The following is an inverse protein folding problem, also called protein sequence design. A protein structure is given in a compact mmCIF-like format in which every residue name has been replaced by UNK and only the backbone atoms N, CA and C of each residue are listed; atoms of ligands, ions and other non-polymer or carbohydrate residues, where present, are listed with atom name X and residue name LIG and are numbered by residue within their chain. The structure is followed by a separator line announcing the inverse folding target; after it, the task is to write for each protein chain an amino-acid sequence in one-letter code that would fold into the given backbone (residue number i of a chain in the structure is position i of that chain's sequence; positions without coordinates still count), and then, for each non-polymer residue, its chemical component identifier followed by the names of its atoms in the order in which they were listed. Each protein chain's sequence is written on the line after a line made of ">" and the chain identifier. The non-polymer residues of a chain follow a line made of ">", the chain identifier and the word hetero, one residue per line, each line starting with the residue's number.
data_IF_447298168508
#
_entry.id   IF_447298168508
#
_cell.length_a   1.000
_cell.length_b   1.000
_cell.length_c   1.000
_cell.angle_alpha   90.00
_cell.angle_beta   90.00
_cell.angle_gamma   90.00
#
_symmetry.space_group_name_H-M   'P 1'
#
loop_
_entity.id
_entity.type
_entity.pdbx_description
1 polymer ?
#
# COMPACT_ATOMS: atom_id res chain seq x y z
N UNK A 1 -27.74 -20.89 4.59
CA UNK A 1 -27.79 -21.62 5.77
C UNK A 1 -26.52 -21.17 6.47
N UNK A 2 -27.18 -20.62 7.70
CA UNK A 2 -26.26 -19.73 7.98
C UNK A 2 -25.53 -20.87 8.95
N UNK A 3 -24.54 -20.18 8.52
CA UNK A 3 -22.68 -20.71 9.67
C UNK A 3 -23.23 -20.60 10.97
N UNK A 4 -23.23 -22.12 11.64
CA UNK A 4 -23.36 -22.18 13.20
C UNK A 4 -21.58 -21.50 13.02
N UNK A 5 -21.14 -20.27 13.76
CA UNK A 5 -20.32 -19.41 14.24
C UNK A 5 -20.10 -20.44 15.40
N UNK A 6 -20.56 -21.11 16.38
CA UNK A 6 -20.16 -21.01 17.70
C UNK A 6 -19.78 -22.46 18.29
N UNK A 7 -19.35 -23.26 16.91
CA UNK A 7 -18.84 -24.42 16.90
C UNK A 7 -17.06 -25.01 16.74
N UNK A 8 -16.59 -23.82 16.42
CA UNK A 8 -15.12 -23.82 16.01
C UNK A 8 -14.02 -23.47 17.13
N UNK A 9 -13.56 -23.62 17.46
CA UNK A 9 -12.60 -23.15 18.47
C UNK A 9 -10.99 -23.08 17.87
N UNK A 10 -11.22 -21.70 17.56
CA UNK A 10 -9.30 -21.85 16.42
C UNK A 10 -8.69 -21.42 17.22
N UNK A 11 -7.45 -22.48 16.75
CA UNK A 11 -6.03 -22.24 17.53
C UNK A 11 -6.05 -20.76 17.66
N UNK A 12 -5.33 -20.91 19.43
CA UNK A 12 -4.79 -19.48 19.67
C UNK A 12 -4.13 -18.50 18.72
N UNK A 13 -4.55 -17.51 18.37
CA UNK A 13 -4.00 -16.07 18.16
C UNK A 13 -3.68 -14.89 19.04
N UNK A 14 -2.46 -14.29 19.23
CA UNK A 14 -2.26 -13.49 19.96
C UNK A 14 -2.36 -12.02 19.23
N UNK A 15 -3.28 -11.48 20.52
CA UNK A 15 -3.49 -9.88 19.93
C UNK A 15 -2.13 -8.94 20.05
N UNK A 16 -2.69 -7.73 19.46
CA UNK A 16 -1.77 -6.83 19.64
C UNK A 16 -1.69 -6.54 20.96
N UNK A 17 -0.57 -5.42 21.32
CA UNK A 17 -0.37 -5.53 23.34
C UNK A 17 -1.66 -3.76 22.80
N UNK A 18 -2.66 -3.46 23.56
CA UNK A 18 -3.35 -2.06 23.92
C UNK A 18 -2.76 -1.30 23.78
N UNK A 19 -2.86 -0.10 23.12
CA UNK A 19 -2.41 1.06 22.67
C UNK A 19 -2.27 1.60 24.57
N UNK A 20 -1.23 2.64 25.09
CA UNK A 20 -1.08 3.40 26.21
C UNK A 20 -2.16 4.28 25.76
N UNK A 21 -1.90 5.37 24.96
CA UNK A 21 -2.59 5.82 24.34
C UNK A 21 -3.05 5.91 22.81
N UNK A 22 -4.51 5.38 23.31
CA UNK A 22 -5.05 5.20 21.79
C UNK A 22 -6.15 3.89 21.71
N UNK A 23 -6.59 3.13 20.76
CA UNK A 23 -7.71 2.45 20.72
C UNK A 23 -7.09 0.74 19.92
N UNK A 24 -7.77 -0.06 20.11
CA UNK A 24 -7.24 -1.38 19.77
C UNK A 24 -9.08 -1.98 19.30
N UNK A 25 -9.13 -1.92 17.83
CA UNK A 25 -10.50 -2.42 17.10
C UNK A 25 -10.41 -3.99 16.89
N UNK A 26 -11.07 -4.80 17.79
CA UNK A 26 -10.88 -5.97 16.85
C UNK A 26 -12.17 -6.75 16.52
N UNK A 27 -11.99 -7.35 15.34
CA UNK A 27 -13.01 -7.95 14.01
C UNK A 27 -12.90 -9.31 14.82
N UNK A 28 -13.80 -9.62 15.42
CA UNK A 28 -13.72 -10.98 15.97
C UNK A 28 -13.76 -12.32 15.27
N UNK A 29 -13.72 -13.67 15.87
CA UNK A 29 -13.31 -14.95 15.16
C UNK A 29 -14.33 -15.31 13.92
N UNK A 30 -14.22 -15.62 12.98
CA UNK A 30 -15.39 -15.58 11.65
C UNK A 30 -14.79 -16.78 10.70
N UNK A 31 -15.86 -17.80 10.57
CA UNK A 31 -15.53 -18.98 9.35
C UNK A 31 -15.01 -18.39 7.96
N UNK A 32 -14.48 -19.28 7.39
CA UNK A 32 -14.23 -19.32 5.98
C UNK A 32 -14.37 -20.97 5.86
N UNK A 33 -15.63 -21.12 4.73
CA UNK A 33 -15.69 -22.20 4.39
C UNK A 33 -14.30 -22.68 3.69
N UNK A 34 -14.12 -24.31 3.25
CA UNK A 34 -13.11 -24.68 2.60
C UNK A 34 -13.96 -23.98 0.99
N UNK A 35 -12.60 -23.94 0.23
CA UNK A 35 -12.46 -23.50 -0.83
C UNK A 35 -13.52 -21.84 -1.09
N UNK A 36 -13.82 -21.39 -0.42
CA UNK A 36 -14.39 -20.25 -0.81
C UNK A 36 -13.54 -18.79 0.01
N UNK A 37 -14.09 -18.08 -0.63
CA UNK A 37 -13.65 -16.50 -0.63
C UNK A 37 -14.54 -15.73 -0.08
N UNK A 38 -14.37 -15.42 1.46
CA UNK A 38 -15.55 -14.39 2.14
C UNK A 38 -14.98 -13.06 2.70
N UNK A 39 -15.63 -12.03 2.12
CA UNK A 39 -15.29 -10.93 2.67
C UNK A 39 -16.59 -9.93 3.07
N UNK A 40 -16.54 -9.32 4.42
CA UNK A 40 -17.46 -8.59 5.01
C UNK A 40 -16.51 -7.69 5.75
N UNK A 41 -18.14 -6.71 6.12
CA UNK A 41 -17.78 -5.92 6.90
C UNK A 41 -17.95 -6.12 8.49
N UNK A 42 -17.71 -5.43 9.13
CA UNK A 42 -18.12 -5.38 11.12
C UNK A 42 -17.37 -3.95 11.20
N UNK A 43 -19.20 -3.42 11.74
CA UNK A 43 -19.19 -2.02 11.97
C UNK A 43 -18.78 -2.10 13.46
N UNK A 44 -17.72 -0.88 14.09
CA UNK A 44 -17.68 -0.48 15.30
C UNK A 44 -17.86 0.49 15.53
N UNK A 45 -19.13 0.71 16.92
CA UNK A 45 -19.11 2.05 17.45
C UNK A 45 -18.21 2.11 18.43
N UNK A 46 -17.60 3.56 18.60
CA UNK A 46 -16.21 3.88 19.32
C UNK A 46 -16.69 4.85 20.25
N UNK A 47 -16.92 4.86 21.78
CA UNK A 47 -17.19 5.90 22.49
C UNK A 47 -15.33 6.60 23.25
N UNK A 48 -15.77 7.28 21.92
CA UNK A 48 -13.99 8.41 22.03
C UNK A 48 -14.53 9.48 22.31
N UNK A 49 -14.71 10.55 23.33
CA UNK A 49 -15.64 12.09 22.99
C UNK A 49 -14.48 12.91 22.15
N UNK A 50 -14.71 13.34 20.70
CA UNK A 50 -14.32 14.56 20.12
C UNK A 50 -13.06 13.60 19.39
N UNK A 51 -12.52 14.86 18.41
CA UNK A 51 -11.33 14.28 17.61
C UNK A 51 -10.22 13.66 17.89
N UNK A 52 -9.69 12.55 17.51
CA UNK A 52 -8.34 11.58 17.90
C UNK A 52 -7.30 11.87 16.84
N UNK A 53 -5.98 12.65 16.85
CA UNK A 53 -4.76 12.38 16.16
C UNK A 53 -4.67 10.91 16.19
N UNK A 54 -4.31 10.73 14.81
CA UNK A 54 -3.69 8.81 14.60
C UNK A 54 -2.66 9.32 13.83
N UNK A 55 -1.10 8.94 14.88
CA UNK A 55 0.00 9.02 14.57
C UNK A 55 0.54 7.47 13.99
N UNK A 56 0.31 6.44 14.83
CA UNK A 56 0.72 5.44 14.45
C UNK A 56 -0.76 4.07 14.09
N UNK A 57 -0.43 3.21 13.29
CA UNK A 57 -1.22 2.43 12.57
C UNK A 57 -0.75 1.17 12.71
N UNK A 58 -0.72 -0.02 13.76
CA UNK A 58 -1.25 -1.65 13.50
C UNK A 58 -1.76 -2.86 13.67
N UNK A 59 -1.55 -3.11 12.69
CA UNK A 59 -2.66 -4.39 12.40
C UNK A 59 -2.13 -6.14 12.71
N UNK A 60 -2.80 -6.61 12.94
CA UNK A 60 -2.42 -8.49 13.14
C UNK A 60 -3.67 -9.00 12.38
N UNK A 61 -2.87 -10.08 11.64
CA UNK A 61 -4.58 -10.85 11.12
C UNK A 61 -3.93 -12.53 10.63
N UNK A 62 -4.99 -13.59 10.67
CA UNK A 62 -5.20 -14.95 10.90
C UNK A 62 -4.69 -15.16 9.46
N UNK A 63 -3.49 -16.04 9.30
CA UNK A 63 -3.21 -16.79 7.75
C UNK A 63 -4.58 -16.92 7.12
N UNK A 64 -4.58 -16.41 5.67
CA UNK A 64 -5.64 -16.50 4.49
C UNK A 64 -5.84 -15.29 4.43
N UNK A 65 -5.71 -13.98 5.31
CA UNK A 65 -6.09 -13.04 4.81
C UNK A 65 -5.24 -12.56 3.67
N UNK A 66 -6.37 -11.21 2.77
CA UNK A 66 -6.29 -11.22 1.70
C UNK A 66 -5.95 -9.76 1.48
N UNK A 67 -7.14 -9.34 2.33
CA UNK A 67 -6.88 -7.91 3.23
C UNK A 67 -7.43 -7.31 4.32
N UNK A 68 -7.51 -6.03 5.03
CA UNK A 68 -8.02 -5.66 5.70
C UNK A 68 -7.87 -3.76 5.92
N UNK A 69 -8.87 -3.23 5.78
CA UNK A 69 -9.36 -2.08 5.67
C UNK A 69 -10.36 -1.60 6.62
N UNK A 70 -10.12 -0.48 7.14
CA UNK A 70 -10.50 0.55 8.00
C UNK A 70 -11.45 1.33 7.37
N UNK A 71 -12.66 1.56 7.33
CA UNK A 71 -13.58 2.51 6.82
C UNK A 71 -14.17 3.25 8.21
N UNK A 72 -14.86 5.00 8.03
CA UNK A 72 -15.48 5.27 8.96
C UNK A 72 -16.68 6.02 7.96
N UNK A 73 -17.34 7.03 8.45
CA UNK A 73 -18.22 7.64 7.80
C UNK A 73 -18.61 9.15 8.15
N UNK A 74 -19.63 10.12 7.84
CA UNK A 74 -19.64 11.57 7.63
C UNK A 74 -21.13 11.48 8.22
N UNK A 75 -21.35 12.48 8.15
CA UNK A 75 -22.48 13.23 8.64
C UNK A 75 -23.59 12.99 7.31
N UNK A 76 -23.26 12.40 6.41
CA UNK A 76 -23.77 12.33 5.55
C UNK A 76 -24.54 11.00 5.22
N UNK A 77 -24.09 9.94 6.40
CA UNK A 77 -24.61 8.59 6.26
C UNK A 77 -25.24 8.41 7.57
N UNK A 78 -25.15 9.37 8.68
CA UNK A 78 -25.60 9.49 9.58
C UNK A 78 -27.43 8.76 10.09
N UNK A 79 -28.15 8.77 8.82
CA UNK A 79 -29.01 7.53 8.91
C UNK A 79 -28.99 6.17 8.42
N UNK A 80 -27.76 6.21 7.51
CA UNK A 80 -27.64 4.86 7.20
C UNK A 80 -26.23 4.05 7.47
N UNK A 81 -26.12 4.68 8.86
CA UNK A 81 -24.82 3.63 9.48
C UNK A 81 -25.27 2.19 10.10
N UNK A 82 -24.65 1.37 9.64
CA UNK A 82 -24.59 0.08 9.85
C UNK A 82 -25.37 -0.13 11.80
N UNK A 83 -25.30 -1.85 11.52
CA UNK A 83 -25.94 -2.23 12.48
C UNK A 83 -24.62 -2.60 13.78
N UNK A 84 -24.28 -2.02 14.93
CA UNK A 84 -23.29 -2.20 15.66
C UNK A 84 -22.59 -3.76 15.95
N UNK A 85 -21.22 -3.83 16.01
CA UNK A 85 -21.19 -5.60 16.09
C UNK A 85 -21.77 -6.54 15.18
N UNK A 86 -22.40 -6.41 13.54
CA UNK A 86 -23.22 -7.36 12.90
C UNK A 86 -22.18 -7.87 11.89
N UNK A 87 -21.88 -8.95 11.68
CA UNK A 87 -21.35 -9.13 10.31
C UNK A 87 -21.91 -9.00 8.91
N UNK A 88 -21.50 -8.94 7.98
CA UNK A 88 -22.39 -8.00 6.96
C UNK A 88 -21.33 -8.77 5.36
N UNK A 89 -22.00 -9.79 5.19
CA UNK A 89 -21.08 -10.22 3.65
C UNK A 89 -21.41 -9.50 2.64
N UNK A 90 -20.77 -9.08 1.88
CA UNK A 90 -20.34 -8.57 0.30
C UNK A 90 -21.37 -9.83 -0.14
N UNK A 91 -20.87 -10.75 -0.42
CA UNK A 91 -21.49 -11.67 -1.29
C UNK A 91 -22.60 -13.06 0.02
N UNK A 92 -23.65 -13.26 0.00
CA UNK A 92 -23.96 -14.23 0.28
C UNK A 92 -23.76 -15.25 -0.10
N UNK A 93 -23.67 -17.07 0.57
CA UNK A 93 -22.99 -18.36 0.76
C UNK A 93 -23.57 -18.49 -0.43
N UNK A 94 -25.07 -17.84 -1.19
CA UNK A 94 -24.99 -18.80 -2.45
C UNK A 94 -24.39 -17.97 -3.41
N UNK A 95 -23.43 -17.21 -3.33
CA UNK A 95 -22.79 -16.45 -4.57
C UNK A 95 -23.49 -15.23 -4.53
N UNK A 96 -24.87 -14.64 -4.36
CA UNK A 96 -25.70 -13.47 -4.61
C UNK A 96 -24.81 -12.36 -3.67
N UNK A 97 -24.65 -11.35 -4.56
CA UNK A 97 -24.57 -9.75 -3.75
C UNK A 97 -25.30 -9.63 -2.98
N UNK A 98 -25.07 -8.94 -2.02
CA UNK A 98 -26.01 -8.30 -0.71
C UNK A 98 -26.05 -6.79 -0.90
N UNK A 99 -27.09 -6.33 -1.66
CA UNK A 99 -27.47 -5.17 -2.02
C UNK A 99 -27.59 -4.14 -1.09
N UNK A 100 -28.04 -4.06 0.09
CA UNK A 100 -27.91 -3.56 1.47
C UNK A 100 -25.96 -3.28 2.09
N UNK A 101 -25.37 -4.48 1.59
CA UNK A 101 -23.86 -3.93 1.93
C UNK A 101 -23.37 -2.93 0.56
N UNK A 102 -23.61 -3.28 -0.27
CA UNK A 102 -23.03 -2.28 -1.94
C UNK A 102 -23.80 -0.50 -1.32
N UNK A 103 -25.15 -0.76 -0.65
CA UNK A 103 -25.61 0.65 -0.69
C UNK A 103 -24.76 1.56 0.70
N UNK A 104 -24.60 0.62 1.47
CA UNK A 104 -23.66 1.39 2.69
C UNK A 104 -22.45 2.06 2.22
N UNK A 105 -21.61 0.87 1.31
CA UNK A 105 -20.71 1.35 1.19
C UNK A 105 -20.13 2.93 0.11
N UNK A 106 -21.16 3.38 -0.31
CA UNK A 106 -21.62 4.21 -0.68
C UNK A 106 -20.66 5.72 0.04
N UNK A 107 -21.08 5.02 1.24
CA UNK A 107 -20.64 6.04 2.01
C UNK A 107 -19.72 6.09 3.46
N UNK A 108 -18.70 5.41 2.94
CA UNK A 108 -17.44 4.82 3.36
C UNK A 108 -16.53 5.52 3.07
N UNK A 109 -15.68 6.28 3.87
CA UNK A 109 -14.63 7.09 3.75
C UNK A 109 -13.30 6.37 3.99
N UNK A 110 -12.29 5.95 3.68
CA UNK A 110 -11.17 4.54 3.77
C UNK A 110 -10.60 5.68 4.66
N UNK A 111 -9.79 4.92 5.66
CA UNK A 111 -9.26 5.55 6.75
C UNK A 111 -8.00 5.24 6.79
N UNK A 112 -7.72 3.47 6.61
CA UNK A 112 -6.51 2.88 6.41
C UNK A 112 -6.47 1.72 5.78
N UNK A 113 -5.94 0.80 5.38
CA UNK A 113 -5.73 -0.56 4.61
C UNK A 113 -4.38 -1.28 4.82
N UNK A 114 -4.20 -2.53 5.06
CA UNK A 114 -3.63 -3.18 4.43
C UNK A 114 -3.77 -4.74 3.89
N UNK A 115 -2.68 -4.91 3.10
CA UNK A 115 -2.50 -6.39 2.58
C UNK A 115 -1.47 -7.61 3.13
N UNK A 116 -0.60 -7.02 4.46
CA UNK A 116 -0.06 -7.65 4.66
C UNK A 116 -0.35 -7.89 5.92
N UNK A 117 0.04 -9.14 6.81
CA UNK A 117 -0.51 -10.26 7.97
C UNK A 117 -0.19 -9.30 9.56
N UNK A 118 1.01 -8.50 9.06
CA UNK A 118 1.51 -8.16 9.95
C UNK A 118 1.93 -6.30 9.62
N UNK A 119 1.53 -5.33 9.99
CA UNK A 119 1.29 -4.01 9.74
C UNK A 119 1.70 -3.29 10.51
N UNK A 120 2.77 -2.80 11.15
CA UNK A 120 3.34 -1.21 11.45
C UNK A 120 3.70 -0.21 10.82
N UNK A 121 2.89 0.84 11.02
CA UNK A 121 2.98 2.07 10.38
C UNK A 121 3.04 3.44 11.55
N UNK A 122 4.52 3.72 11.66
CA UNK A 122 4.35 5.35 12.30
C UNK A 122 4.40 6.46 11.41
N UNK A 123 3.82 7.65 11.37
CA UNK A 123 3.78 8.66 10.35
C UNK A 123 5.01 9.56 10.83
N UNK A 124 5.18 10.62 9.52
CA UNK A 124 6.34 11.45 10.05
C UNK A 124 6.66 12.60 11.58
N UNK A 125 7.54 12.66 11.96
CA UNK A 125 7.15 13.30 13.51
C UNK A 125 6.24 14.53 12.98
N UNK A 126 5.30 14.85 14.07
CA UNK A 126 4.83 16.02 14.08
C UNK A 126 3.27 15.86 13.16
N UNK A 127 3.64 14.94 12.14
CA UNK A 127 1.91 14.03 11.58
C UNK A 127 1.36 13.11 12.45
N UNK A 128 -0.14 13.48 12.13
CA UNK A 128 -1.33 12.61 12.11
C UNK A 128 -2.53 12.84 11.68
N UNK A 129 -3.33 11.48 11.50
CA UNK A 129 -4.70 12.16 10.40
C UNK A 129 -5.74 12.26 11.63
N UNK A 130 -6.27 13.24 11.39
CA UNK A 130 -7.20 13.34 12.34
C UNK A 130 -8.94 12.60 11.60
N UNK A 131 -9.20 11.94 12.85
CA UNK A 131 -10.65 11.27 12.86
C UNK A 131 -11.15 11.68 13.98
N UNK A 132 -12.81 12.19 13.40
CA UNK A 132 -14.01 11.66 14.15
C UNK A 132 -14.49 10.43 14.41
N UNK A 133 -14.38 9.97 15.76
CA UNK A 133 -14.50 8.47 15.79
C UNK A 133 -16.46 8.54 16.08
N UNK A 134 -16.91 9.23 16.61
CA UNK A 134 -18.71 9.36 16.52
C UNK A 134 -19.08 9.02 15.88
N UNK A 135 -18.37 8.56 14.41
CA UNK A 135 -19.41 8.08 13.25
C UNK A 135 -19.03 6.24 13.70
N UNK A 136 -17.86 5.52 14.13
CA UNK A 136 -17.82 4.61 14.33
C UNK A 136 -16.36 3.88 13.69
N UNK A 137 -16.03 2.53 12.72
CA UNK A 137 -14.69 2.07 12.44
C UNK A 137 -16.33 1.14 11.42
N UNK A 138 -15.76 1.22 9.68
CA UNK A 138 -16.07 -0.21 9.21
C UNK A 138 -15.08 -1.01 8.84
N UNK A 139 -14.77 -2.13 9.67
CA UNK A 139 -13.77 -3.22 9.06
C UNK A 139 -14.20 -3.68 8.28
N UNK A 140 -13.71 -3.95 7.09
CA UNK A 140 -13.77 -4.91 5.51
C UNK A 140 -12.51 -5.88 5.82
N UNK A 141 -13.07 -7.40 6.07
CA UNK A 141 -11.83 -8.41 6.11
C UNK A 141 -12.37 -8.95 4.58
N UNK A 142 -11.27 -9.68 4.15
CA UNK A 142 -11.35 -10.41 2.92
C UNK A 142 -10.23 -11.68 3.25
N UNK A 143 -10.74 -12.93 3.31
CA UNK A 143 -9.81 -13.92 3.50
C UNK A 143 -10.47 -15.04 2.38
N UNK A 144 -9.52 -15.16 1.45
CA UNK A 144 -9.86 -16.62 0.77
C UNK A 144 -8.94 -18.09 0.95
N UNK A 145 -9.93 -18.96 1.22
CA UNK A 145 -9.87 -20.82 1.94
C UNK A 145 -9.78 -21.43 0.47
N UNK A 146 -8.65 -21.56 0.08
CA UNK A 146 -7.84 -22.96 -0.58
C UNK A 146 -8.02 -24.05 -0.85
N UNK A 147 -7.77 -24.23 1.26
CA UNK A 147 -7.62 -25.77 1.71
C UNK A 147 -9.15 -26.46 1.69
N UNK A 148 -8.96 -27.67 2.20
CA UNK A 148 -10.36 -28.58 2.28
C UNK A 148 -10.75 -28.29 3.58
N UNK A 149 -10.67 -27.40 4.70
CA UNK A 149 -10.79 -27.39 5.93
C UNK A 149 -11.16 -26.12 6.08
N UNK A 150 -12.12 -25.82 7.05
CA UNK A 150 -12.84 -24.23 7.23
C UNK A 150 -11.70 -23.58 8.20
N UNK A 151 -11.12 -22.10 7.83
CA UNK A 151 -10.15 -21.47 8.48
C UNK A 151 -10.92 -20.76 9.36
N UNK A 152 -10.07 -19.67 9.82
CA UNK A 152 -10.64 -18.61 10.55
C UNK A 152 -10.34 -17.15 10.21
N UNK A 153 -11.44 -16.19 10.08
CA UNK A 153 -10.56 -14.90 10.17
C UNK A 153 -10.82 -14.55 11.46
N UNK A 154 -9.71 -13.47 11.41
CA UNK A 154 -9.75 -12.80 12.92
C UNK A 154 -8.39 -11.46 12.83
N UNK A 155 -8.88 -10.14 13.12
CA UNK A 155 -7.89 -9.28 13.08
C UNK A 155 -7.63 -8.68 13.89
N UNK A 156 -6.91 -7.59 14.99
CA UNK A 156 -6.61 -6.91 15.58
C UNK A 156 -6.19 -5.88 14.96
N UNK A 157 -6.28 -4.38 15.18
CA UNK A 157 -6.28 -3.19 15.05
C UNK A 157 -5.68 -2.11 15.97
N UNK A 158 -4.82 -1.50 15.99
CA UNK A 158 -4.24 -0.48 17.00
C UNK A 158 -4.49 0.84 16.47
N UNK A 159 -4.73 2.06 16.38
CA UNK A 159 -4.93 2.97 16.56
C UNK A 159 -4.01 3.83 17.46
N UNK A 160 -2.66 4.53 17.71
CA UNK A 160 -2.04 5.45 18.39
C UNK A 160 -2.27 6.49 18.48
N UNK A 161 -2.25 7.47 19.12
CA UNK A 161 -2.52 8.64 19.26
C UNK A 161 -1.52 9.12 19.42
N UNK A 162 -2.07 10.83 19.07
CA UNK A 162 -0.89 11.58 19.57
C UNK A 162 -1.91 12.98 20.13
N UNK A 163 -0.97 13.51 21.10
CA UNK A 163 -1.86 15.07 21.78
C UNK A 163 -1.62 16.31 20.64
N UNK A 164 -2.91 16.66 20.34
CA UNK A 164 -3.12 18.05 19.57
C UNK A 164 -1.75 18.57 19.68
N UNK A 165 -1.53 19.28 20.86
CA UNK A 165 -0.45 19.88 20.91
C UNK A 165 0.50 19.39 20.49
N UNK A 166 1.17 18.05 20.07
CA UNK A 166 2.46 17.58 19.21
C UNK A 166 2.23 17.48 17.71
N UNK A 167 0.71 17.96 17.30
CA UNK A 167 0.81 17.90 15.70
C UNK A 167 0.58 19.44 15.06
N UNK A 168 1.85 19.19 14.26
CA UNK A 168 2.53 20.04 13.40
C UNK A 168 1.51 20.29 12.03
N UNK A 169 1.15 18.83 11.74
CA UNK A 169 0.77 18.77 10.51
C UNK A 169 -0.77 18.04 10.19
N UNK A 170 -1.70 17.80 9.44
CA UNK A 170 -2.94 17.13 9.54
C UNK A 170 -2.44 16.43 8.57
N UNK A 171 -2.65 14.84 8.41
CA UNK A 171 -2.40 14.08 7.31
C UNK A 171 -3.86 14.42 6.94
N UNK A 172 -4.14 13.64 5.54
CA UNK A 172 -4.87 13.07 4.81
C UNK A 172 -4.89 12.18 3.71
N UNK A 173 -6.10 11.74 3.33
CA UNK A 173 -6.36 10.18 2.53
C UNK A 173 -6.07 11.11 0.79
N UNK A 174 -4.77 10.15 0.10
CA UNK A 174 -4.52 10.21 -0.82
C UNK A 174 -5.60 9.45 -2.02
N UNK A 175 -6.38 9.72 -2.43
CA UNK A 175 -7.27 8.77 -3.44
C UNK A 175 -7.28 9.15 -4.75
N UNK A 176 -6.66 8.58 -5.80
CA UNK A 176 -6.56 8.90 -7.44
C UNK A 176 -6.86 7.44 -7.98
N UNK A 177 -8.20 8.09 -8.25
CA UNK A 177 -8.83 6.44 -9.50
C UNK A 177 -8.73 6.87 -11.01
N UNK A 178 -8.56 5.90 -11.48
CA UNK A 178 -9.25 5.59 -12.97
C UNK A 178 -9.75 4.53 -13.19
N UNK A 179 -10.72 5.01 -13.89
CA UNK A 179 -12.45 4.14 -13.53
C UNK A 179 -12.83 4.03 -15.22
N UNK A 180 -11.84 4.86 -16.25
CA UNK A 180 -11.69 4.36 -17.94
C UNK A 180 -11.22 3.28 -17.82
N UNK A 181 -11.32 2.07 -17.58
CA UNK A 181 -10.79 0.93 -17.94
C UNK A 181 -11.55 -0.17 -18.68
N UNK A 182 -10.55 -0.15 -19.78
CA UNK A 182 -11.51 -1.18 -20.97
C UNK A 182 -10.36 -2.48 -21.81
N UNK A 183 -10.53 -3.59 -20.84
CA UNK A 183 -9.77 -4.63 -21.17
C UNK A 183 -10.39 -5.54 -22.45
N UNK A 184 -9.88 -5.54 -23.77
CA UNK A 184 -10.63 -6.41 -24.43
C UNK A 184 -9.77 -7.86 -24.18
N UNK A 185 -10.68 -9.27 -24.59
CA UNK A 185 -10.39 -10.05 -24.00
C UNK A 185 -9.21 -10.90 -25.02
N UNK A 186 -8.48 -11.63 -24.23
CA UNK A 186 -7.47 -12.79 -24.55
C UNK A 186 -5.96 -11.37 -25.12
N UNK A 187 -5.80 -10.59 -24.42
CA UNK A 187 -4.62 -9.73 -24.84
C UNK A 187 -4.32 -8.70 -23.20
N UNK A 188 -2.91 -8.43 -23.61
CA UNK A 188 -2.34 -7.40 -22.60
C UNK A 188 -2.76 -6.00 -22.91
N UNK A 189 -3.31 -5.26 -22.22
CA UNK A 189 -3.50 -4.05 -22.23
C UNK A 189 -2.64 -2.87 -21.37
N UNK A 190 -2.00 -1.92 -21.54
CA UNK A 190 -1.76 -1.11 -20.66
C UNK A 190 -2.38 0.21 -20.70
N UNK A 191 -2.65 0.66 -19.38
CA UNK A 191 -3.81 1.70 -19.16
C UNK A 191 -2.66 3.09 -18.35
N UNK A 192 -2.98 4.04 -18.41
CA UNK A 192 -2.08 5.35 -17.91
C UNK A 192 -2.75 6.50 -17.69
N UNK A 193 -3.25 7.02 -16.96
CA UNK A 193 -3.77 8.39 -15.70
C UNK A 193 -2.96 8.77 -15.00
N UNK A 194 -3.36 10.49 -15.55
CA UNK A 194 -2.60 11.96 -14.84
C UNK A 194 -3.24 12.16 -14.24
N UNK A 195 -2.83 12.21 -12.84
CA UNK A 195 -3.46 13.46 -11.75
C UNK A 195 -2.26 14.48 -11.43
N UNK A 196 -3.22 15.76 -11.29
CA UNK A 196 -1.74 16.75 -11.21
C UNK A 196 -2.57 17.23 -9.56
N UNK A 197 -1.42 17.37 -8.65
CA UNK A 197 -1.66 17.84 -7.38
C UNK A 197 -2.54 18.63 -7.10
N UNK A 198 -2.42 20.02 -7.73
CA UNK A 198 -2.94 21.58 -7.59
C UNK A 198 -4.63 21.15 -8.06
N UNK A 199 -5.06 20.20 -8.97
CA UNK A 199 -6.75 19.78 -9.32
C UNK A 199 -7.02 19.19 -8.35
N UNK A 200 -6.35 17.90 -7.88
CA UNK A 200 -6.73 16.78 -6.90
C UNK A 200 -6.81 17.27 -5.26
N UNK A 201 -5.78 18.29 -5.08
CA UNK A 201 -5.33 18.60 -4.03
C UNK A 201 -5.99 20.20 -3.30
N UNK A 202 -5.52 20.88 -4.81
CA UNK A 202 -5.53 22.66 -4.59
C UNK A 202 -4.54 23.15 -3.97
N UNK A 203 -3.40 22.32 -3.63
CA UNK A 203 -2.12 22.81 -2.81
C UNK A 203 -0.94 22.10 -2.86
N UNK A 204 0.07 22.38 -2.95
CA UNK A 204 1.36 21.90 -2.40
C UNK A 204 1.98 20.85 -1.57
N UNK A 205 1.64 19.58 -1.49
CA UNK A 205 1.57 18.81 -0.97
C UNK A 205 2.94 18.03 -0.56
N UNK A 206 2.83 17.24 0.55
CA UNK A 206 3.87 16.58 1.03
C UNK A 206 3.11 15.08 1.53
N UNK A 207 3.34 13.92 0.21
CA UNK A 207 3.08 12.91 0.34
C UNK A 207 4.26 11.71 0.37
N UNK A 208 3.90 11.08 2.13
CA UNK A 208 4.59 10.25 3.01
C UNK A 208 4.21 8.40 2.64
N UNK A 209 3.44 8.41 2.51
CA UNK A 209 2.95 6.55 1.90
C UNK A 209 2.27 6.62 0.46
N UNK A 210 2.34 5.83 -0.35
CA UNK A 210 1.78 5.38 -1.48
C UNK A 210 1.38 4.10 -1.55
N UNK A 211 0.44 2.95 -2.02
CA UNK A 211 -0.20 2.23 -2.32
C UNK A 211 -0.86 2.07 -3.80
N UNK A 212 -0.65 1.08 -4.19
CA UNK A 212 -1.81 0.51 -5.28
C UNK A 212 -2.87 -0.08 -5.07
N UNK A 213 -4.00 -0.03 -5.92
CA UNK A 213 -4.97 -1.29 -5.42
C UNK A 213 -5.52 -1.72 -7.33
N UNK A 214 -5.45 -2.85 -7.71
CA UNK A 214 -5.92 -3.72 -8.94
C UNK A 214 -6.31 -4.49 -8.38
N UNK A 215 -7.25 -5.45 -9.38
CA UNK A 215 -7.53 -6.82 -9.17
C UNK A 215 -6.82 -7.53 -9.95
N UNK A 216 -7.44 -9.05 -10.35
CA UNK A 216 -6.41 -10.83 -10.37
C UNK A 216 -6.17 -9.97 -12.34
N UNK A 217 -6.48 -9.88 -13.17
CA UNK A 217 -5.61 -9.49 -14.12
C UNK A 217 -4.53 -8.38 -14.08
N UNK A 218 -4.07 -7.45 -12.93
CA UNK A 218 -2.75 -6.44 -13.16
C UNK A 218 -1.95 -7.29 -12.81
N UNK A 219 -1.19 -7.26 -13.87
CA UNK A 219 0.35 -7.44 -13.81
C UNK A 219 1.43 -7.40 -13.47
N UNK A 220 1.60 -5.74 -13.67
CA UNK A 220 2.24 -4.67 -12.85
C UNK A 220 1.62 -3.16 -12.88
N UNK A 221 2.00 -2.47 -11.79
CA UNK A 221 1.14 -0.88 -11.32
C UNK A 221 2.36 -0.40 -11.05
N UNK A 222 2.49 0.86 -11.76
CA UNK A 222 3.42 1.77 -11.21
C UNK A 222 3.31 2.86 -11.25
N UNK A 223 3.40 4.15 -10.68
CA UNK A 223 3.77 5.40 -10.60
C UNK A 223 4.91 6.17 -10.30
N UNK A 224 4.41 7.05 -11.38
CA UNK A 224 5.30 8.10 -11.82
C UNK A 224 4.77 9.93 -10.85
N UNK A 225 5.86 10.43 -10.59
CA UNK A 225 6.04 11.89 -10.25
C UNK A 225 6.33 12.30 -11.65
N UNK A 226 5.97 13.67 -12.36
CA UNK A 226 5.30 14.02 -13.40
C UNK A 226 5.15 15.82 -13.40
N UNK A 227 5.40 16.23 -14.19
CA UNK A 227 5.78 17.76 -13.87
C UNK A 227 5.24 18.10 -15.74
N UNK A 228 4.57 19.39 -15.06
CA UNK A 228 3.73 20.31 -16.51
C UNK A 228 4.86 20.95 -17.46
N UNK A 229 5.70 21.26 -16.55
CA UNK A 229 6.67 22.07 -16.96
C UNK A 229 7.69 21.40 -18.07
N UNK A 230 8.03 20.56 -17.65
CA UNK A 230 9.29 19.41 -17.94
C UNK A 230 8.09 18.06 -18.45
N UNK A 231 7.61 18.12 -19.72
CA UNK A 231 6.81 16.80 -20.03
C UNK A 231 7.25 15.19 -19.91
N UNK A 232 8.43 15.19 -20.53
CA UNK A 232 9.59 14.51 -20.39
C UNK A 232 9.99 13.52 -19.21
N UNK A 233 9.72 14.66 -18.37
CA UNK A 233 10.36 14.03 -16.74
C UNK A 233 9.04 13.33 -16.83
N UNK A 234 9.87 11.98 -16.53
CA UNK A 234 9.16 10.81 -15.75
C UNK A 234 10.23 10.16 -14.40
N UNK A 235 9.97 10.58 -13.17
CA UNK A 235 10.60 10.05 -11.88
C UNK A 235 9.46 8.56 -11.46
N UNK A 236 10.11 7.33 -11.71
CA UNK A 236 9.49 6.28 -10.69
C UNK A 236 9.26 6.41 -9.47
N UNK A 237 8.54 6.77 -8.58
CA UNK A 237 8.21 6.92 -7.38
C UNK A 237 7.33 5.30 -6.67
N UNK A 238 7.02 4.44 -7.39
CA UNK A 238 6.21 3.48 -6.52
C UNK A 238 6.32 2.13 -8.18
N UNK A 239 6.56 0.83 -7.39
CA UNK A 239 5.78 -0.03 -8.43
C UNK A 239 5.50 -1.34 -7.29
N UNK A 240 4.55 -2.29 -8.12
CA UNK A 240 3.88 -3.45 -7.93
C UNK A 240 3.87 -4.24 -8.61
N UNK A 241 4.21 -6.01 -8.56
CA UNK A 241 3.87 -6.48 -9.73
C UNK A 241 3.17 -7.94 -8.71
N UNK A 242 2.44 -7.03 -7.81
CA UNK A 242 1.49 -8.07 -7.50
C UNK A 242 0.25 -7.25 -6.82
N UNK A 243 -0.73 -7.93 -7.57
CA UNK A 243 -2.12 -7.01 -6.88
C UNK A 243 -2.77 -7.62 -5.83
N UNK A 244 -1.89 -8.60 -5.30
CA UNK A 244 -2.83 -9.69 -4.08
C UNK A 244 -2.29 -8.73 -3.02
N UNK A 245 -0.88 -8.58 -2.98
CA UNK A 245 -0.14 -7.64 -1.88
C UNK A 245 0.68 -6.57 -2.41
N UNK A 246 -0.17 -5.86 -2.63
CA UNK A 246 1.06 -4.55 -3.41
C UNK A 246 2.02 -4.15 -1.83
N UNK A 247 3.15 -3.75 -2.43
CA UNK A 247 3.69 -3.61 -1.81
C UNK A 247 3.31 -1.70 -0.88
N UNK A 248 3.42 -1.66 0.49
CA UNK A 248 3.48 -0.26 0.91
C UNK A 248 4.47 0.46 1.08
N UNK A 249 4.75 1.52 0.06
CA UNK A 249 6.00 2.54 0.18
C UNK A 249 5.85 3.16 1.32
N UNK A 250 6.75 3.52 1.78
CA UNK A 250 7.10 4.91 2.87
C UNK A 250 8.07 5.69 2.44
N UNK A 251 7.85 7.51 2.39
CA UNK A 251 8.79 8.01 2.03
C UNK A 251 9.36 8.78 3.38
N UNK A 252 10.58 8.62 3.67
CA UNK A 252 10.92 9.40 4.62
C UNK A 252 12.47 9.82 3.81
N UNK A 253 12.89 11.29 3.88
CA UNK A 253 11.58 12.11 3.64
C UNK A 253 10.65 12.31 3.10
N UNK A 254 9.20 12.79 3.81
CA UNK A 254 8.04 12.72 2.42
C UNK A 254 8.60 13.32 1.01
N UNK A 255 7.80 12.56 -0.23
CA UNK A 255 7.85 13.46 -1.41
C UNK A 255 6.97 14.83 -1.53
N UNK A 256 8.09 15.89 -1.34
CA UNK A 256 7.44 17.36 -2.23
C UNK A 256 6.85 16.91 -3.40
N UNK A 257 5.35 17.50 -3.05
CA UNK A 257 5.16 18.00 -4.89
C UNK A 257 4.82 19.26 -4.92
N UNK A 258 4.67 20.25 -5.83
CA UNK A 258 4.56 21.81 -5.88
C UNK A 258 3.12 21.91 -6.86
N UNK A 259 2.99 22.85 -7.24
CA UNK A 259 1.62 22.68 -7.89
C UNK A 259 1.63 22.77 -9.58
N UNK A 260 3.21 22.41 -9.79
CA UNK A 260 3.22 22.09 -11.35
C UNK A 260 3.60 20.23 -11.17
N UNK A 261 3.50 19.91 -10.42
CA UNK A 261 4.23 18.32 -10.15
C UNK A 261 2.50 17.65 -9.84
N UNK A 262 2.85 16.74 -10.60
CA UNK A 262 1.42 15.18 -10.60
C UNK A 262 1.97 13.75 -10.02
N UNK A 263 1.40 13.38 -10.68
CA UNK A 263 0.92 11.82 -10.60
C UNK A 263 0.85 10.72 -11.40
N UNK A 264 1.25 10.45 -12.24
CA UNK A 264 0.78 9.30 -13.32
C UNK A 264 1.35 8.06 -12.88
N UNK A 265 -0.49 7.51 -13.27
CA UNK A 265 -0.93 6.11 -12.81
C UNK A 265 -0.21 5.49 -14.44
N UNK A 266 0.38 4.22 -14.21
CA UNK A 266 0.18 3.30 -15.46
C UNK A 266 0.42 1.70 -15.20
N UNK A 267 -0.64 1.30 -15.26
CA UNK A 267 -0.97 -0.41 -14.55
C UNK A 267 -1.13 -1.37 -16.43
N UNK A 268 -0.68 -2.42 -16.36
CA UNK A 268 -0.93 -3.65 -17.31
C UNK A 268 -1.67 -4.21 -16.76
N UNK A 269 -2.37 -4.92 -17.69
CA UNK A 269 -3.40 -6.06 -17.01
C UNK A 269 -3.25 -6.89 -18.28
N UNK A 270 -3.27 -8.15 -17.86
CA UNK A 270 -3.37 -9.37 -18.99
C UNK A 270 -4.69 -9.71 -18.59
N UNK A 271 -6.03 -9.90 -19.51
CA UNK A 271 -7.10 -10.07 -19.53
C UNK A 271 -7.06 -11.61 -20.31
N UNK A 272 -6.85 -12.82 -19.57
CA UNK A 272 -6.76 -13.81 -19.88
C UNK A 272 -8.72 -14.78 -20.51
N UNK A 273 -9.22 -13.79 -20.52
CA UNK A 273 -10.64 -14.26 -20.13
C UNK A 273 -11.42 -14.31 -21.66
N UNK A 274 -12.41 -14.49 -21.95
CA UNK A 274 -13.33 -14.21 -23.43
C UNK A 274 -13.93 -13.14 -23.61
N UNK A 275 -14.55 -12.31 -22.34
CA UNK A 275 -15.35 -11.52 -22.28
C UNK A 275 -14.77 -10.34 -21.99
N UNK A 276 -14.90 -9.05 -22.37
CA UNK A 276 -14.65 -7.76 -21.70
C UNK A 276 -14.95 -7.52 -20.45
N UNK A 277 -13.47 -6.99 -19.86
CA UNK A 277 -13.61 -6.31 -18.49
C UNK A 277 -13.46 -4.72 -18.23
N UNK A 278 -14.07 -4.17 -17.55
CA UNK A 278 -14.21 -3.21 -17.54
C UNK A 278 -14.14 -2.52 -15.80
N UNK A 279 -13.88 -0.93 -15.17
CA UNK A 279 -13.70 -1.02 -14.36
C UNK A 279 -15.28 -1.84 -13.35
N UNK A 280 -14.74 -2.32 -11.97
CA UNK A 280 -16.30 -2.54 -11.45
C UNK A 280 -15.15 -3.12 -10.05
N UNK A 281 -16.35 -2.89 -9.06
CA UNK A 281 -16.37 -3.50 -7.70
C UNK A 281 -16.01 -4.73 -7.23
N UNK A 282 -16.62 -5.79 -8.12
CA UNK A 282 -16.65 -7.37 -7.94
C UNK A 282 -14.66 -7.73 -8.28
N UNK A 283 -14.87 -8.94 -7.04
CA UNK A 283 -12.81 -9.28 -8.33
C UNK A 283 -13.44 -9.93 -9.59
N UNK A 284 -13.74 -9.56 -10.40
CA UNK A 284 -14.14 -10.20 -11.97
C UNK A 284 -13.88 -8.95 -12.60
N UNK A 285 -13.85 -8.32 -12.20
CA UNK A 285 -13.94 -6.49 -12.58
C UNK A 285 -12.58 -5.93 -12.43
N UNK A 286 -11.89 -5.21 -12.55
CA UNK A 286 -10.94 -4.92 -12.54
C UNK A 286 -11.00 -3.06 -12.26
N UNK A 287 -9.86 -2.51 -11.01
CA UNK A 287 -9.55 -1.12 -10.77
C UNK A 287 -7.78 -0.78 -11.09
N UNK A 288 -8.26 0.73 -11.00
CA UNK A 288 -6.85 1.38 -11.12
C UNK A 288 -7.04 2.13 -9.90
N UNK A 289 -6.57 1.76 -9.08
CA UNK A 289 -5.88 2.98 -8.05
C UNK A 289 -5.33 2.97 -7.13
N UNK A 290 -4.68 4.35 -6.82
CA UNK A 290 -3.54 4.32 -5.84
C UNK A 290 -4.01 5.45 -4.41
N UNK A 291 -3.64 4.90 -3.46
CA UNK A 291 -3.84 5.17 -2.08
C UNK A 291 -2.92 5.86 -1.42
N UNK A 292 -2.59 6.89 -0.65
CA UNK A 292 -1.43 7.15 0.03
C UNK A 292 -2.31 8.41 1.03
N UNK A 293 -0.98 8.85 1.66
CA UNK A 293 -1.20 9.67 3.15
C UNK A 293 -0.27 10.66 2.48
N UNK A 294 -0.70 12.01 2.91
CA UNK A 294 -0.19 12.96 2.45
C UNK A 294 -0.69 14.49 3.52
N UNK A 295 0.26 15.46 3.45
CA UNK A 295 -0.19 16.62 4.44
C UNK A 295 0.28 17.61 3.61
N UNK A 296 -0.64 19.20 3.71
CA UNK A 296 -1.01 20.12 2.77
C UNK A 296 0.48 21.08 3.35
N UNK A 297 1.08 22.24 2.61
CA UNK A 297 1.89 23.09 3.44
C UNK A 297 3.01 22.88 2.30
N UNK A 298 3.92 23.74 2.75
CA UNK A 298 4.98 24.18 1.96
C UNK A 298 6.11 22.94 2.67
N UNK A 299 6.76 22.62 1.70
CA UNK A 299 8.07 21.56 1.69
C UNK A 299 8.63 21.71 3.03
N UNK A 300 8.11 20.87 4.22
CA UNK A 300 8.54 20.62 5.36
C UNK A 300 10.26 20.92 5.13
N UNK A 301 10.92 22.52 5.79
CA UNK A 301 11.94 22.79 6.20
C UNK A 301 12.44 21.66 6.84
N UNK A 302 12.56 20.51 6.80
CA UNK A 302 13.94 19.98 7.04
C UNK A 302 15.03 20.47 6.35
N UNK A 303 15.93 21.71 7.11
CA UNK A 303 17.20 22.06 6.02
C UNK A 303 17.96 20.53 5.16
N UNK A 304 16.82 19.58 4.95
CA UNK A 304 17.03 18.73 4.25
C UNK A 304 17.28 18.33 3.18
N UNK A 305 16.00 19.08 2.01
CA UNK A 305 15.68 18.95 1.04
C UNK A 305 15.55 19.55 0.06
N UNK A 306 16.79 21.10 0.18
CA UNK A 306 17.59 21.24 -0.40
C UNK A 306 18.65 20.95 -0.31
N UNK A 307 19.22 20.37 0.50
CA UNK A 307 20.25 19.79 0.95
C UNK A 307 20.73 18.35 0.59
N UNK A 308 21.96 18.52 -0.14
CA UNK A 308 22.52 16.91 -0.63
C UNK A 308 22.46 16.11 0.52
N UNK A 309 22.29 14.90 0.51
CA UNK A 309 22.29 13.93 1.47
C UNK A 309 23.51 14.23 2.16
N UNK A 310 23.49 14.25 3.22
CA UNK A 310 24.69 14.21 4.19
C UNK A 310 25.82 13.10 4.25
N UNK A 311 25.36 12.08 4.32
CA UNK A 311 26.09 10.90 4.19
C UNK A 311 25.68 9.97 2.50
N UNK A 312 26.82 9.42 1.98
CA UNK A 312 26.12 8.41 1.41
C UNK A 312 25.79 7.17 2.18
N UNK A 313 24.12 6.88 1.61
CA UNK A 313 24.08 5.48 1.89
C UNK A 313 22.60 4.37 0.94
N UNK A 314 22.76 3.48 1.18
CA UNK A 314 22.11 2.14 0.31
C UNK A 314 20.65 1.78 1.21
N UNK A 315 19.43 2.15 0.61
CA UNK A 315 18.36 1.91 1.52
C UNK A 315 18.49 0.74 1.12
N UNK A 316 17.16 -0.05 2.09
CA UNK A 316 16.42 -1.10 1.57
C UNK A 316 15.76 -1.53 0.17
N UNK A 317 16.25 -2.91 -0.94
CA UNK A 317 15.42 -2.14 -1.68
C UNK A 317 14.03 -2.80 -1.40
N UNK A 318 13.56 -2.21 -2.27
CA UNK A 318 11.82 -2.44 -2.33
C UNK A 318 11.16 -2.96 -3.70
N UNK A 319 10.13 -3.96 -4.03
CA UNK A 319 9.54 -4.70 -2.79
C UNK A 319 10.82 -5.62 -2.30
N UNK A 320 10.89 -6.39 -1.11
CA UNK A 320 11.96 -7.45 -0.59
C UNK A 320 11.06 -8.35 0.32
N UNK A 321 10.69 -9.74 0.11
CA UNK A 321 11.04 -10.62 -1.07
C UNK A 321 10.46 -9.70 -2.44
N UNK A 322 11.01 -10.04 -3.82
CA UNK A 322 10.77 -9.87 -4.81
C UNK A 322 10.61 -10.65 -5.93
N UNK A 323 9.62 -10.12 -7.18
CA UNK A 323 9.44 -11.50 -8.34
C UNK A 323 9.29 -10.52 -9.18
N UNK A 324 10.06 -10.58 -10.75
CA UNK A 324 11.56 -10.31 -10.51
C UNK A 324 11.90 -9.27 -10.47
N UNK A 325 11.23 -8.09 -10.11
CA UNK A 325 11.62 -6.66 -10.18
C UNK A 325 11.64 -6.24 -8.83
N UNK A 326 13.14 -5.31 -8.61
CA UNK A 326 12.68 -4.48 -7.48
C UNK A 326 13.52 -2.79 -7.81
N UNK A 327 13.52 -2.14 -6.55
CA UNK A 327 13.95 -0.74 -6.91
C UNK A 327 15.00 -0.61 -5.35
N UNK A 328 16.44 -0.31 -6.20
CA UNK A 328 16.96 0.22 -5.03
C UNK A 328 17.23 1.88 -4.89
N UNK A 329 17.24 2.01 -3.77
CA UNK A 329 17.63 3.68 -3.50
C UNK A 329 18.63 3.72 -2.94
N UNK A 330 19.66 5.27 -3.01
CA UNK A 330 20.70 5.46 -2.62
C UNK A 330 20.64 6.52 -2.94
N UNK A 331 21.78 6.92 -1.66
CA UNK A 331 21.60 9.05 -1.33
C UNK A 331 23.77 9.03 -1.72
N UNK A 332 23.80 9.93 -3.01
CA UNK A 332 24.76 10.75 -2.74
C UNK A 332 24.69 12.26 -2.04
N UNK A 333 25.59 12.41 -1.53
CA UNK A 333 25.72 14.14 -0.97
C UNK A 333 27.02 14.69 -1.39
N UNK A 334 27.82 14.18 -2.68
CA UNK A 334 28.34 14.55 -3.83
C UNK A 334 28.36 14.14 -5.29
N UNK A 335 28.30 14.89 -5.86
CA UNK A 335 28.55 14.15 -7.69
C UNK A 335 29.87 13.34 -7.49
N UNK A 336 30.02 12.03 -8.15
CA UNK A 336 30.83 11.17 -8.25
C UNK A 336 30.52 9.84 -9.13
N UNK A 337 31.89 9.01 -9.38
CA UNK A 337 31.54 7.48 -9.53
C UNK A 337 30.50 6.77 -8.68
N UNK A 338 29.86 5.97 -9.36
CA UNK A 338 29.25 5.08 -8.57
C UNK A 338 28.92 4.09 -8.93
N UNK A 339 29.41 2.90 -8.35
CA UNK A 339 29.62 1.05 -8.51
C UNK A 339 28.30 0.54 -7.87
N UNK A 340 27.09 -0.22 -8.18
CA UNK A 340 26.26 -0.83 -7.67
C UNK A 340 26.10 -2.06 -8.77
N UNK A 341 26.49 -3.07 -7.62
CA UNK A 341 26.77 -4.84 -8.44
C UNK A 341 26.10 -5.47 -7.43
N UNK A 342 25.70 -6.81 -8.17
CA UNK A 342 24.47 -7.59 -7.59
C UNK A 342 25.72 -9.00 -7.28
N UNK A 343 25.47 -9.47 -6.34
CA UNK A 343 26.23 -11.01 -6.33
C UNK A 343 25.41 -12.02 -5.50
N UNK A 344 25.73 -13.30 -6.17
CA UNK A 344 25.27 -14.18 -5.24
C UNK A 344 25.77 -14.84 -3.84
N UNK A 345 25.18 -15.73 -3.23
CA UNK A 345 25.79 -15.82 -2.02
C UNK A 345 27.34 -16.46 -1.97
N UNK A 346 27.58 -17.04 -2.82
CA UNK A 346 29.25 -17.22 -3.18
C UNK A 346 30.00 -16.05 -3.28
N UNK A 347 29.94 -14.74 -3.63
CA UNK A 347 30.33 -13.90 -3.57
C UNK A 347 30.36 -13.69 -5.40
N UNK A 348 29.98 -14.51 -6.05
CA UNK A 348 30.23 -14.52 -7.96
C UNK A 348 29.40 -12.98 -8.29
N UNK A 349 29.81 -11.99 -9.10
CA UNK A 349 28.96 -11.18 -9.89
C UNK A 349 28.06 -11.87 -10.66
N UNK A 350 26.94 -10.73 -10.38
CA UNK A 350 25.40 -11.75 -11.42
C UNK A 350 25.40 -10.19 -12.08
N UNK A 351 25.23 -9.01 -11.54
CA UNK A 351 25.29 -8.13 -12.52
C UNK A 351 25.78 -6.69 -11.89
N UNK A 352 26.35 -5.93 -13.21
CA UNK A 352 26.54 -4.19 -12.34
C UNK A 352 25.25 -3.74 -12.90
N UNK A 353 24.06 -3.52 -11.75
CA UNK A 353 23.49 -2.35 -12.18
C UNK A 353 24.07 -0.43 -12.74
N UNK A 354 24.64 0.02 -12.17
CA UNK A 354 25.34 0.99 -11.79
C UNK A 354 27.08 1.13 -12.19
N UNK A 355 27.66 2.19 -13.23
CA UNK A 355 29.12 2.14 -13.11
C UNK A 355 29.08 3.20 -14.13
N UNK A 356 28.53 4.41 -13.41
CA UNK A 356 29.35 5.91 -14.10
C UNK A 356 29.03 6.71 -13.37
N UNK A 357 29.24 7.91 -13.72
CA UNK A 357 29.52 9.25 -12.77
C UNK A 357 27.88 9.82 -12.61
N UNK A 358 27.51 9.62 -11.29
CA UNK A 358 26.41 10.67 -10.96
C UNK A 358 26.40 11.81 -10.25
N UNK A 359 25.28 12.45 -10.55
CA UNK A 359 24.84 13.65 -9.60
C UNK A 359 24.51 13.04 -8.14
N UNK A 360 24.92 14.45 -7.23
CA UNK A 360 24.58 14.56 -5.65
C UNK A 360 23.07 14.26 -6.04
N UNK A 361 22.61 13.98 -4.92
CA UNK A 361 20.73 13.63 -4.67
C UNK A 361 20.29 12.15 -4.39
N UNK A 362 19.32 12.42 -4.12
CA UNK A 362 18.71 10.68 -3.92
C UNK A 362 18.09 10.44 -5.60
N UNK A 363 18.59 8.71 -5.80
CA UNK A 363 18.83 8.21 -6.78
C UNK A 363 18.15 6.71 -6.73
N UNK A 364 17.46 6.34 -7.16
CA UNK A 364 16.90 4.97 -7.49
C UNK A 364 17.43 4.10 -8.90
N UNK A 365 17.08 3.07 -8.99
CA UNK A 365 17.35 2.15 -9.66
C UNK A 365 17.59 0.62 -9.76
N UNK A 366 16.46 0.16 -10.77
CA UNK A 366 15.71 -1.01 -10.47
C UNK A 366 16.42 -2.50 -11.13
N UNK A 367 16.17 -3.78 -10.69
CA UNK A 367 16.92 -4.57 -10.66
C UNK A 367 15.46 -5.71 -11.36
N UNK A 368 15.88 -6.22 -12.18
CA UNK A 368 14.76 -7.10 -12.75
C UNK A 368 14.94 -8.60 -12.66
N UNK A 369 15.68 -8.97 -11.80
CA UNK A 369 16.08 -10.35 -11.65
C UNK A 369 16.82 -11.34 -13.03
N UNK A 370 18.12 -10.44 -13.52
CA UNK A 370 19.01 -11.16 -14.45
C UNK A 370 20.20 -10.63 -14.23
N UNK A 371 20.94 -11.10 -15.14
CA UNK A 371 22.29 -11.30 -14.98
C UNK A 371 23.12 -10.26 -16.30
N UNK A 372 24.57 -9.92 -16.29
CA UNK A 372 24.74 -8.99 -17.21
C UNK A 372 24.78 -8.98 -18.18
N UNK A 373 23.98 -10.74 -19.01
CA UNK A 373 23.74 -11.29 -20.30
C UNK A 373 21.88 -10.86 -20.59
N UNK A 374 21.42 -10.33 -19.83
CA UNK A 374 20.12 -10.37 -19.52
C UNK A 374 19.17 -11.78 -19.57
N UNK A 375 19.61 -12.96 -18.70
CA UNK A 375 19.17 -14.11 -18.59
C UNK A 375 19.03 -13.45 -17.56
N UNK A 376 17.48 -14.53 -16.77
CA UNK A 376 17.02 -14.40 -15.61
C UNK A 376 18.17 -15.65 -14.50
N UNK A 377 18.06 -14.87 -13.58
CA UNK A 377 18.73 -16.30 -12.21
C UNK A 377 17.36 -16.39 -12.01
N UNK A 378 18.26 -17.38 -10.99
CA UNK A 378 17.45 -18.46 -9.97
C UNK A 378 16.87 -17.61 -8.52
N UNK A 379 15.57 -17.97 -8.33
CA UNK A 379 14.90 -17.44 -6.91
C UNK A 379 16.27 -17.97 -5.91
N UNK A 380 16.67 -17.30 -4.87
CA UNK A 380 17.34 -17.29 -4.05
C UNK A 380 17.22 -15.70 -3.09
N UNK A 381 18.59 -16.03 -2.61
CA UNK A 381 19.33 -15.04 -1.42
C UNK A 381 20.48 -13.93 -2.24
N UNK A 382 20.14 -12.88 -2.77
CA UNK A 382 21.04 -12.05 -3.21
C UNK A 382 21.78 -10.63 -2.55
N UNK A 383 23.34 -10.64 -2.78
CA UNK A 383 23.78 -8.90 -2.07
C UNK A 383 23.43 -8.23 -3.12
N UNK A 384 23.85 -6.84 -2.77
CA UNK A 384 23.50 -5.47 -3.69
C UNK A 384 24.42 -4.49 -2.92
N UNK A 385 25.57 -4.47 -3.72
CA UNK A 385 26.58 -3.33 -2.85
C UNK A 385 26.73 -2.12 -3.49
N UNK A 386 26.87 -0.57 -2.97
CA UNK A 386 26.93 0.03 -3.81
C UNK A 386 28.67 0.53 -3.20
N UNK A 387 29.40 1.31 -4.11
CA UNK A 387 30.65 1.68 -4.13
C UNK A 387 30.46 3.07 -4.58
N UNK A 388 30.94 4.27 -3.74
CA UNK A 388 31.07 6.39 -3.94
C UNK A 388 32.12 6.75 -3.45
N UNK A 389 33.53 6.65 -4.10
CA UNK A 389 34.27 7.27 -3.40
C UNK A 389 35.25 6.12 -2.33
N UNK A 390 35.44 6.33 -0.66
CA UNK A 390 35.29 5.92 0.22
C UNK A 390 34.30 5.04 0.65
N UNK A 391 33.28 5.01 0.21
CA UNK A 391 31.76 4.76 0.98
C UNK A 391 31.51 3.10 0.44
N UNK A 392 31.65 2.57 1.00
CA UNK A 392 31.07 0.72 0.78
C UNK A 392 29.84 0.36 1.36
N UNK A 393 28.42 -0.35 1.11
CA UNK A 393 27.52 -0.47 2.34
C UNK A 393 26.89 -1.99 1.01
N UNK A 394 27.07 -2.56 1.97
CA UNK A 394 26.26 -4.13 1.31
C UNK A 394 25.27 -4.26 2.00
N UNK A 395 23.66 -4.58 1.29
CA UNK A 395 22.78 -5.75 2.00
C UNK A 395 22.33 -6.30 1.30
N UNK A 396 21.20 -7.09 1.66
CA UNK A 396 20.52 -8.60 1.14
C UNK A 396 19.11 -8.21 0.59
N UNK A 397 18.95 -9.12 -0.47
CA UNK A 397 17.48 -9.45 -0.84
C UNK A 397 17.13 -10.34 -1.57
N UNK A 398 15.73 -10.81 -1.67
CA UNK A 398 15.65 -12.62 -1.98
C UNK A 398 14.35 -12.44 -2.93
N UNK A 399 14.99 -12.72 -4.31
CA UNK A 399 14.28 -12.95 -5.37
C UNK A 399 13.30 -14.17 -4.94
N UNK A 400 12.26 -13.83 -5.29
CA UNK A 400 10.64 -15.25 -5.32
C UNK A 400 11.11 -15.69 -6.84
N UNK A 401 10.07 -16.70 -7.34
CA UNK A 401 10.06 -17.39 -8.49
C UNK A 401 8.85 -16.96 -9.32
#
# INVERSE_FOLDING_TARGET
>A
MLLDETVYSPPAFEPLEIPENGIQIHLPPFNVPPQFERELFYYVEIDTPGYVYVNRIASTMRPGSHHFIVYTYDDVAQNNLPSNEVYRDIRNFDGSTNPGVLFQMQFQKFISGTQTRLFDYTFPEGVALKIDPSFGFDLNSHYANYSNDTIVGEVYNNFYFSDEADVEHVAEILQLNNNDIYLPPNQETTISSKFWIDQEIGEPANIFQLFSHAHQLNTNFKVFRINQTEPDSRELIYISYDWEHPPVMKFDPPLFFDENEGIEMEATYLNNTDEIVEFGLLSVDEMMIVFGLYFTGEQLNNDVQNTLPQSPLLHSNFPNPFNPNTLLRYDLPQSGMVNITIHDMTGRKIKTLVNSAQSAGYKTIQWNGTNDNNKSVSAGLYLYTIQTGNFTQTKKMVLLK
#
